data_IF_266319051706
#
_entry.id   IF_266319051706
#
_cell.length_a   1.000
_cell.length_b   1.000
_cell.length_c   1.000
_cell.angle_alpha   90.00
_cell.angle_beta   90.00
_cell.angle_gamma   90.00
#
_symmetry.space_group_name_H-M   'P 1'
#
loop_
_entity.id
_entity.type
_entity.pdbx_description
1 polymer ?
#
# COMPACT_ATOMS: atom_id res chain seq x y z
N UNK A 1 14.46 20.41 -12.00
CA UNK A 1 14.07 20.31 -10.48
C UNK A 1 13.61 19.20 -9.96
N UNK A 2 13.86 18.56 -8.84
CA UNK A 2 13.82 16.99 -8.52
C UNK A 2 12.83 16.97 -7.19
N UNK A 3 11.74 16.38 -7.42
CA UNK A 3 10.72 16.62 -6.09
C UNK A 3 10.26 15.03 -5.91
N UNK A 4 10.26 15.10 -4.26
CA UNK A 4 9.53 13.75 -3.93
C UNK A 4 8.01 13.59 -3.65
N UNK A 5 7.44 12.62 -3.80
CA UNK A 5 5.90 12.75 -3.80
C UNK A 5 5.79 11.30 -2.80
N UNK A 6 4.38 11.28 -1.96
CA UNK A 6 3.91 9.93 -1.30
C UNK A 6 2.43 9.91 -2.16
N UNK A 7 2.38 8.70 -3.21
CA UNK A 7 1.08 8.52 -2.89
C UNK A 7 0.14 7.49 -2.24
N UNK A 8 -0.66 8.22 -1.32
CA UNK A 8 -1.60 7.82 -0.39
C UNK A 8 -3.10 6.59 -1.05
N UNK A 9 -2.78 5.00 -0.93
CA UNK A 9 -4.11 4.06 -1.49
C UNK A 9 -5.22 3.99 -0.52
N UNK A 10 -6.27 4.40 -0.76
CA UNK A 10 -7.50 4.01 0.45
C UNK A 10 -8.55 2.96 -0.42
N UNK A 11 -9.28 2.43 0.59
CA UNK A 11 -9.97 1.46 -0.04
C UNK A 11 -10.83 2.29 -0.85
N UNK A 12 -11.78 1.75 -2.35
CA UNK A 12 -12.58 2.33 -2.97
C UNK A 12 -13.13 0.89 -3.51
N UNK A 13 -14.71 1.34 -4.27
CA UNK A 13 -15.42 0.60 -4.97
C UNK A 13 -15.22 -0.64 -5.78
N UNK A 14 -14.17 0.33 -6.64
CA UNK A 14 -13.94 -0.66 -7.84
C UNK A 14 -12.37 -0.38 -8.13
N UNK A 15 -12.20 0.56 -7.23
CA UNK A 15 -10.29 1.06 -7.30
C UNK A 15 -10.35 1.66 -6.20
N UNK A 16 -8.56 1.41 -6.12
CA UNK A 16 -8.62 2.53 -4.58
C UNK A 16 -8.71 4.24 -4.89
N UNK A 17 -9.00 4.81 -4.06
CA UNK A 17 -8.50 5.94 -3.94
C UNK A 17 -7.29 6.43 -4.09
N UNK A 18 -6.91 7.61 -4.54
CA UNK A 18 -5.40 8.38 -3.98
C UNK A 18 -5.73 9.29 -4.09
N UNK A 19 -4.71 10.06 -2.86
CA UNK A 19 -3.79 11.14 -2.60
C UNK A 19 -2.84 11.14 -2.77
N UNK A 20 -2.39 12.33 -3.83
CA UNK A 20 -1.22 12.51 -4.00
C UNK A 20 -0.54 14.00 -3.38
N UNK A 21 0.65 13.79 -2.38
CA UNK A 21 0.76 14.89 -1.41
C UNK A 21 2.64 14.98 -1.85
N UNK A 22 3.07 16.16 -2.15
CA UNK A 22 4.64 16.32 -2.62
C UNK A 22 5.40 16.50 -0.90
N UNK A 23 6.65 16.01 -0.58
CA UNK A 23 7.34 15.42 0.54
C UNK A 23 8.45 16.06 0.32
N UNK A 24 9.51 16.71 1.27
CA UNK A 24 10.51 16.89 1.68
C UNK A 24 11.22 15.78 1.10
N UNK A 25 11.31 14.61 1.40
CA UNK A 25 11.88 13.29 1.48
C UNK A 25 10.77 12.06 1.66
N UNK A 26 11.53 10.54 1.31
CA UNK A 26 11.43 9.64 1.41
C UNK A 26 10.98 9.19 3.27
N UNK A 27 10.46 9.63 3.97
CA UNK A 27 10.33 9.32 5.36
C UNK A 27 8.79 8.33 5.65
N UNK A 28 8.99 7.26 6.15
CA UNK A 28 7.98 6.37 6.34
C UNK A 28 7.14 6.95 7.09
N UNK A 29 7.84 7.53 8.42
CA UNK A 29 7.29 7.66 9.54
C UNK A 29 6.23 9.35 9.25
N UNK A 30 6.79 10.34 9.16
CA UNK A 30 6.13 11.67 8.16
C UNK A 30 4.58 10.85 6.98
N UNK A 31 5.31 10.16 6.21
CA UNK A 31 3.77 9.52 4.97
C UNK A 31 2.75 8.81 6.10
N UNK A 32 3.39 8.15 7.49
CA UNK A 32 2.65 7.35 8.15
C UNK A 32 1.43 8.49 8.89
N UNK A 33 2.20 9.50 9.52
CA UNK A 33 1.63 10.82 10.00
C UNK A 33 0.59 10.91 9.15
N UNK A 34 0.94 11.97 8.06
CA UNK A 34 0.11 12.30 6.77
C UNK A 34 -1.18 11.51 6.78
N UNK A 35 -0.72 10.16 6.27
CA UNK A 35 -1.85 9.12 6.22
C UNK A 35 -3.41 9.45 7.52
N UNK A 36 -2.72 9.02 8.27
CA UNK A 36 -3.67 8.91 9.54
C UNK A 36 -4.57 10.58 9.89
N UNK A 37 -4.04 11.47 8.95
CA UNK A 37 -4.99 12.77 8.27
C UNK A 37 -5.54 12.48 7.20
N UNK A 38 -5.44 11.79 6.62
CA UNK A 38 -6.70 11.48 5.03
C UNK A 38 -7.97 10.58 5.45
N UNK A 39 -8.69 11.29 4.98
CA UNK A 39 -10.38 10.81 5.74
C UNK A 39 -10.68 10.73 3.84
N UNK A 40 -10.90 9.31 3.08
CA UNK A 40 -11.49 9.55 1.81
C UNK A 40 -13.04 9.42 2.09
N UNK A 41 -13.48 9.48 0.86
CA UNK A 41 -14.85 8.83 0.32
C UNK A 41 -15.49 7.95 1.35
N UNK A 42 -16.70 7.69 2.37
CA UNK A 42 -16.97 7.00 3.29
C UNK A 42 -16.07 6.30 4.14
N UNK A 43 -15.77 7.55 4.58
CA UNK A 43 -14.79 7.80 5.43
C UNK A 43 -13.51 6.56 5.44
N UNK A 44 -13.65 6.15 4.32
CA UNK A 44 -12.20 5.41 4.19
C UNK A 44 -10.64 6.09 4.36
N UNK A 45 -10.13 5.12 5.49
CA UNK A 45 -8.74 5.44 5.45
C UNK A 45 -7.34 4.83 4.69
N UNK A 46 -6.51 5.37 4.45
CA UNK A 46 -5.14 5.08 3.80
C UNK A 46 -4.87 3.60 4.26
N UNK A 47 -4.83 2.64 3.42
CA UNK A 47 -4.05 1.63 3.64
C UNK A 47 -2.73 0.88 3.64
N UNK A 48 -2.54 2.16 2.92
CA UNK A 48 -1.15 2.00 2.51
C UNK A 48 -0.38 3.57 1.91
N UNK A 49 0.79 3.24 1.29
CA UNK A 49 1.46 4.63 0.15
C UNK A 49 2.40 3.96 -0.16
N UNK A 50 3.26 5.06 -1.59
CA UNK A 50 3.85 4.92 -1.98
C UNK A 50 5.30 5.82 -2.24
N UNK A 51 6.54 5.98 -2.17
CA UNK A 51 7.19 6.86 -2.55
C UNK A 51 7.54 6.97 -4.00
N UNK A 52 7.54 8.60 -4.97
CA UNK A 52 7.57 8.34 -5.80
C UNK A 52 9.16 9.65 -6.08
N UNK A 53 9.79 9.86 -7.22
CA UNK A 53 10.73 11.33 -7.34
C UNK A 53 10.74 11.08 -8.73
N UNK A 54 10.24 12.68 -9.09
CA UNK A 54 9.97 13.13 -10.27
C UNK A 54 11.20 14.01 -10.45
N UNK A 55 11.61 13.91 -11.64
CA UNK A 55 12.77 15.13 -12.62
C UNK A 55 12.14 15.69 -13.36
N UNK A 56 12.00 17.37 -13.70
CA UNK A 56 11.69 18.02 -14.82
C UNK A 56 10.72 18.89 -13.93
N UNK A 57 9.84 19.78 -14.76
CA UNK A 57 9.08 21.07 -14.53
C UNK A 57 9.35 22.37 -13.97
N UNK A 58 10.15 23.10 -15.34
CA UNK A 58 10.57 23.90 -15.50
C UNK A 58 9.19 24.60 -16.70
N UNK A 59 8.04 24.25 -16.99
CA UNK A 59 7.39 24.21 -17.74
C UNK A 59 7.36 23.96 -19.17
N UNK A 60 8.50 23.19 -19.47
CA UNK A 60 8.67 22.66 -20.83
C UNK A 60 8.66 21.62 -21.48
N UNK A 61 8.32 20.83 -20.37
CA UNK A 61 8.16 19.05 -20.54
C UNK A 61 7.74 18.04 -19.42
N UNK A 62 6.80 17.23 -19.42
CA UNK A 62 6.03 16.32 -18.34
C UNK A 62 7.04 16.05 -17.35
N UNK A 63 6.94 15.62 -15.90
CA UNK A 63 7.75 15.82 -15.00
C UNK A 63 8.09 13.74 -15.45
N UNK A 64 9.47 13.46 -15.53
CA UNK A 64 9.86 12.04 -15.17
C UNK A 64 9.87 11.98 -14.12
N UNK A 65 9.51 10.25 -13.93
CA UNK A 65 9.56 9.43 -12.83
C UNK A 65 10.95 8.96 -12.89
N UNK A 66 11.84 9.02 -11.90
CA UNK A 66 13.35 8.86 -11.83
C UNK A 66 13.47 7.87 -10.44
N UNK A 67 12.39 7.57 -9.72
CA UNK A 67 12.37 6.39 -8.56
C UNK A 67 10.84 6.29 -8.00
N UNK A 68 11.11 4.85 -7.47
CA UNK A 68 9.40 4.99 -6.97
C UNK A 68 9.96 3.90 -5.89
N UNK A 69 9.10 3.64 -4.89
CA UNK A 69 9.09 2.25 -3.84
C UNK A 69 8.16 1.03 -4.20
N UNK A 70 8.15 0.20 -3.16
CA UNK A 70 6.89 -0.57 -3.29
C UNK A 70 6.16 -0.17 -2.38
N UNK A 71 5.19 -1.07 -1.77
CA UNK A 71 3.83 -0.22 -1.14
C UNK A 71 4.40 -0.47 0.35
N UNK A 72 3.93 0.58 1.30
CA UNK A 72 4.22 0.56 2.36
C UNK A 72 2.56 0.29 2.85
N UNK A 73 2.39 -0.96 3.38
CA UNK A 73 1.16 -1.28 4.20
C UNK A 73 1.27 -0.80 4.99
N UNK A 74 -0.34 0.15 6.21
CA UNK A 74 0.29 0.36 7.15
C UNK A 74 -0.95 -0.25 7.82
N UNK A 75 -0.57 -1.18 9.14
CA UNK A 75 -1.74 -1.96 10.02
C UNK A 75 -2.03 -2.94 9.45
N UNK A 76 -1.55 -3.61 8.26
CA UNK A 76 -1.88 -4.93 7.86
C UNK A 76 -1.45 -6.02 8.99
N UNK A 77 -2.30 -7.19 8.53
CA UNK A 77 -2.00 -8.26 8.68
C UNK A 77 -1.61 -9.02 7.33
N UNK A 78 -0.27 -10.08 7.99
CA UNK A 78 0.56 -10.63 6.82
C UNK A 78 -0.58 -12.12 6.91
N UNK A 79 0.05 -13.29 5.80
CA UNK A 79 -0.89 -14.14 5.87
C UNK A 79 -0.05 -15.36 4.55
N UNK A 80 0.09 -16.65 5.01
CA UNK A 80 0.64 -17.11 3.78
C UNK A 80 -0.18 -18.06 3.38
N UNK A 81 -0.09 -18.85 1.83
CA UNK A 81 -1.04 -19.65 1.59
C UNK A 81 -1.43 -20.83 2.38
N UNK A 82 -0.43 -21.43 3.67
CA UNK A 82 -0.74 -22.24 4.07
C UNK A 82 -1.75 -22.02 5.77
N UNK A 83 -1.43 -20.54 6.21
CA UNK A 83 -2.30 -19.98 7.04
C UNK A 83 -3.53 -19.50 6.43
N UNK A 84 -3.58 -19.85 5.26
CA UNK A 84 -5.18 -19.22 4.07
C UNK A 84 -5.62 -20.82 4.52
N UNK A 85 -4.70 -21.41 3.74
CA UNK A 85 -5.85 -22.96 3.92
C UNK A 85 -5.98 -23.08 4.77
N UNK A 86 -5.20 -23.65 6.00
CA UNK A 86 -5.55 -23.89 7.32
C UNK A 86 -6.84 -23.11 7.88
N UNK A 87 -7.25 -21.70 7.39
CA UNK A 87 -8.48 -21.53 8.27
C UNK A 87 -9.60 -22.00 7.55
N UNK A 88 -9.41 -22.48 6.17
CA UNK A 88 -10.78 -22.92 5.28
C UNK A 88 -11.92 -22.12 5.27
N UNK A 89 -11.43 -21.20 5.06
CA UNK A 89 -12.75 -20.37 4.92
C UNK A 89 -13.56 -20.32 3.72
N UNK A 90 -14.90 -20.96 3.68
CA UNK A 90 -15.71 -21.00 2.59
C UNK A 90 -15.64 -19.55 1.60
N UNK A 91 -15.75 -18.98 2.19
CA UNK A 91 -15.88 -17.66 1.67
C UNK A 91 -14.60 -17.05 0.75
N UNK A 92 -13.42 -17.58 0.65
CA UNK A 92 -12.22 -17.35 0.71
C UNK A 92 -11.58 -18.38 -0.41
N UNK A 93 -12.32 -19.04 -1.28
CA UNK A 93 -12.05 -20.21 -2.30
C UNK A 93 -11.16 -19.62 -3.30
N UNK A 94 -12.17 -18.33 -3.55
CA UNK A 94 -11.09 -17.39 -4.69
C UNK A 94 -9.82 -16.98 -4.39
N UNK A 95 -9.41 -16.43 -3.44
CA UNK A 95 -8.32 -15.90 -2.57
C UNK A 95 -7.35 -17.33 -2.44
N UNK A 96 -7.73 -17.99 -2.10
CA UNK A 96 -7.09 -19.88 -2.31
C UNK A 96 -6.67 -19.79 -3.96
N UNK A 97 -7.59 -20.00 -4.49
CA UNK A 97 -7.41 -20.10 -6.20
C UNK A 97 -6.42 -19.24 -6.51
N UNK A 98 -6.51 -17.84 -6.50
CA UNK A 98 -5.09 -17.00 -7.05
C UNK A 98 -4.18 -17.42 -6.05
N UNK A 99 -4.19 -17.63 -5.04
CA UNK A 99 -2.69 -17.77 -4.29
C UNK A 99 -2.08 -18.94 -4.62
N UNK A 100 -2.96 -20.07 -5.02
CA UNK A 100 -2.18 -21.25 -5.87
C UNK A 100 -1.62 -21.23 -7.21
N UNK A 101 -2.31 -20.37 -7.77
CA UNK A 101 -2.15 -19.89 -8.97
C UNK A 101 -0.93 -19.14 -9.63
N UNK A 102 -0.76 -18.33 -8.51
CA UNK A 102 0.05 -17.13 -9.27
C UNK A 102 1.03 -17.18 -8.34
N UNK A 103 2.40 -17.33 -9.22
CA UNK A 103 3.37 -17.33 -8.16
C UNK A 103 3.92 -16.40 -6.99
N UNK A 104 4.01 -15.43 -7.36
CA UNK A 104 3.87 -14.12 -7.12
C UNK A 104 3.32 -14.09 -5.37
N UNK A 105 2.19 -14.63 -5.26
CA UNK A 105 1.02 -14.48 -4.27
C UNK A 105 1.42 -14.92 -3.13
N UNK A 106 2.73 -15.42 -2.52
CA UNK A 106 3.12 -16.25 -1.53
C UNK A 106 2.76 -16.00 -0.45
N UNK A 107 2.46 -14.45 -0.08
CA UNK A 107 1.79 -13.85 0.99
C UNK A 107 1.33 -12.67 0.31
N UNK A 108 0.38 -12.58 1.61
CA UNK A 108 -0.87 -11.90 1.25
C UNK A 108 -0.93 -10.31 2.50
N UNK A 109 -1.70 -9.20 2.51
CA UNK A 109 -1.56 -8.55 3.61
C UNK A 109 -3.36 -7.87 3.33
N UNK A 110 -4.12 -8.59 4.45
CA UNK A 110 -5.28 -7.85 4.92
C UNK A 110 -5.26 -6.91 6.04
N UNK A 111 -6.32 -6.06 5.63
CA UNK A 111 -6.77 -4.82 6.49
C UNK A 111 -7.31 -5.61 8.07
N UNK A 112 -6.95 -5.49 8.81
CA UNK A 112 -7.35 -5.94 10.54
C UNK A 112 -8.57 -4.45 10.93
N UNK A 113 -8.73 -3.78 10.46
CA UNK A 113 -10.06 -2.32 10.78
C UNK A 113 -10.38 -1.94 9.88
N UNK A 114 -11.70 -1.76 9.78
CA UNK A 114 -12.32 -0.67 8.35
C UNK A 114 -12.91 -1.45 7.54
N UNK A 115 -13.03 -1.57 6.59
CA UNK A 115 -13.58 -1.61 5.25
C UNK A 115 -12.55 -2.69 4.79
N UNK A 116 -12.96 -3.90 4.76
CA UNK A 116 -12.15 -5.36 4.17
C UNK A 116 -11.27 -4.91 3.03
N UNK A 117 -9.91 -4.84 3.39
CA UNK A 117 -9.13 -5.15 1.58
C UNK A 117 -7.84 -6.57 1.90
N UNK A 118 -7.93 -6.89 0.65
CA UNK A 118 -6.68 -7.97 0.43
C UNK A 118 -6.17 -7.47 -0.21
N UNK A 119 -4.85 -7.10 0.00
CA UNK A 119 -3.73 -7.91 -1.79
C UNK A 119 -2.56 -8.66 -1.58
N UNK A 120 -1.75 -8.53 -2.46
CA UNK A 120 -0.81 -9.41 -2.75
C UNK A 120 0.03 -9.01 -1.69
N UNK A 121 1.63 -9.17 -1.51
CA UNK A 121 2.49 -8.99 -0.07
C UNK A 121 3.62 -9.19 -1.54
N UNK A 122 4.44 -8.40 -2.31
CA UNK A 122 5.33 -8.38 -3.69
C UNK A 122 6.28 -7.65 -2.65
N UNK A 123 7.44 -8.19 -3.73
CA UNK A 123 8.97 -7.70 -3.43
C UNK A 123 9.41 -6.27 -3.80
N UNK A 124 9.54 -6.09 -2.13
CA UNK A 124 9.54 -4.40 -2.08
C UNK A 124 8.83 -3.81 -1.38
N UNK A 125 7.48 -4.13 -0.97
CA UNK A 125 6.71 -4.15 0.21
C UNK A 125 7.01 -3.91 1.55
N UNK A 126 6.42 -3.18 2.09
CA UNK A 126 6.92 -3.23 3.51
C UNK A 126 5.13 -3.31 4.10
N UNK A 127 5.77 -3.90 5.27
CA UNK A 127 4.68 -3.54 6.48
C UNK A 127 5.52 -2.85 7.55
N UNK A 128 4.45 -1.26 7.79
CA UNK A 128 4.59 -0.57 9.03
C UNK A 128 3.81 -0.36 9.87
N UNK A 129 3.86 -0.33 11.18
CA UNK A 129 2.69 0.00 12.34
C UNK A 129 2.44 1.43 11.92
N UNK A 130 1.49 1.72 12.93
CA UNK A 130 0.78 2.82 13.24
C UNK A 130 1.72 4.26 13.78
N UNK A 131 2.83 3.47 14.06
CA UNK A 131 4.37 5.16 14.57
C UNK A 131 5.27 5.32 12.92
N UNK A 132 4.96 3.80 12.12
CA UNK A 132 5.75 4.30 10.53
C UNK A 132 7.04 3.25 11.05
N UNK A 133 7.10 2.30 12.07
CA UNK A 133 7.86 1.68 12.75
C UNK A 133 7.66 0.49 11.36
N UNK A 134 8.89 0.03 10.32
CA UNK A 134 8.87 -1.02 9.72
C UNK A 134 8.90 -2.56 10.90
N UNK A 135 7.58 -3.40 10.45
CA UNK A 135 7.24 -4.82 11.09
C UNK A 135 8.00 -6.25 10.06
N UNK A 136 7.77 -5.51 8.93
CA UNK A 136 8.47 -6.72 7.81
C UNK A 136 8.60 -6.07 6.86
N UNK A 137 9.89 -6.19 6.58
CA UNK A 137 10.02 -5.23 5.00
C UNK A 137 10.22 -6.41 4.01
#
# INVERSE_FOLDING_TARGET
MIKHFVTFYSPGTFVSERTIQEIPEWDVREAVKRASKITERYNSRPYGFRFHTEEGGDGRWEPKRIGESGTHYINGKLETLAEVEARNDPGEEILRSNMRGNDDWKTIVRGVSGWKWTMSFENGDVLVNADGMVVKP
#
